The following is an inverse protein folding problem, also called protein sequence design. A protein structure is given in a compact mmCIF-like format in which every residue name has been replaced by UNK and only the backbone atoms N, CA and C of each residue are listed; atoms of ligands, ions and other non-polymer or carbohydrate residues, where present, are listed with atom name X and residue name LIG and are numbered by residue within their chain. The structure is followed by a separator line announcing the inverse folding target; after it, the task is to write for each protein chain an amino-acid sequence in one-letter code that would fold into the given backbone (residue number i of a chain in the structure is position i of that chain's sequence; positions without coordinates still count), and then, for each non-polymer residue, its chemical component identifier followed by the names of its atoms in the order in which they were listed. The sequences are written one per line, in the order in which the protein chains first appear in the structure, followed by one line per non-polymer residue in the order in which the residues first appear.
data_IF_115851559771
#
_entry.id   IF_115851559771
#
_cell.length_a   1.000
_cell.length_b   1.000
_cell.length_c   1.000
_cell.angle_alpha   90.00
_cell.angle_beta   90.00
_cell.angle_gamma   90.00
#
_symmetry.space_group_name_H-M   'P 1'
#
loop_
_entity.id
_entity.type
_entity.pdbx_description
1 polymer ?
#
# COMPACT_ATOMS: atom_id res chain seq x y z
N UNK A 1 -17.60 -28.85 -5.31
CA UNK A 1 -17.91 -28.23 -6.30
C UNK A 1 -16.68 -28.43 -7.02
N UNK A 2 -16.93 -29.27 -8.63
CA UNK A 2 -16.52 -29.85 -9.58
C UNK A 2 -15.22 -29.03 -10.20
N UNK A 3 -14.99 -27.78 -9.47
CA UNK A 3 -13.79 -27.04 -9.84
C UNK A 3 -14.16 -26.40 -11.65
N UNK A 4 -15.10 -26.82 -12.24
CA UNK A 4 -15.79 -26.26 -13.69
C UNK A 4 -16.48 -24.96 -13.86
N UNK A 5 -16.23 -24.07 -14.80
CA UNK A 5 -16.52 -22.80 -15.27
C UNK A 5 -16.24 -21.90 -13.76
N UNK A 6 -14.58 -21.88 -13.80
CA UNK A 6 -14.27 -20.93 -12.76
C UNK A 6 -14.92 -19.31 -13.64
N UNK A 7 -15.43 -18.63 -12.34
CA UNK A 7 -15.72 -17.32 -12.86
C UNK A 7 -14.86 -16.14 -12.20
N UNK A 8 -14.59 -15.61 -12.19
CA UNK A 8 -13.93 -14.37 -12.16
C UNK A 8 -14.88 -13.14 -11.16
N UNK A 9 -14.49 -12.92 -10.02
CA UNK A 9 -15.39 -12.07 -9.06
C UNK A 9 -15.34 -10.72 -9.02
N UNK A 10 -13.86 -10.47 -9.51
CA UNK A 10 -13.23 -8.70 -9.07
C UNK A 10 -12.34 -8.38 -10.34
N UNK A 11 -12.69 -7.13 -10.45
CA UNK A 11 -12.12 -6.18 -11.92
C UNK A 11 -10.42 -6.34 -12.16
N UNK A 12 -9.90 -6.00 -12.26
CA UNK A 12 -8.00 -5.54 -12.50
C UNK A 12 -7.28 -4.67 -11.94
N UNK A 13 -8.54 -3.64 -11.55
CA UNK A 13 -8.18 -2.90 -10.38
C UNK A 13 -8.03 -3.36 -9.03
N UNK A 14 -8.51 -4.26 -8.83
CA UNK A 14 -8.51 -5.04 -7.02
C UNK A 14 -8.02 -6.32 -7.38
N UNK A 15 -6.69 -6.53 -6.48
CA UNK A 15 -5.85 -7.42 -5.95
C UNK A 15 -6.27 -7.75 -4.97
N UNK A 16 -7.03 -9.12 -4.85
CA UNK A 16 -7.11 -10.17 -3.60
C UNK A 16 -6.16 -10.29 -2.76
N UNK A 17 -5.97 -10.32 -1.86
CA UNK A 17 -4.60 -10.37 -0.49
C UNK A 17 -4.83 -11.82 -0.43
N UNK A 18 -3.86 -12.27 -1.06
CA UNK A 18 -3.23 -13.65 -1.11
C UNK A 18 -2.36 -13.87 0.22
N UNK A 19 -1.77 -13.34 0.63
CA UNK A 19 -0.50 -13.54 1.76
C UNK A 19 0.60 -13.77 0.41
N UNK A 20 1.99 -14.02 1.13
CA UNK A 20 3.12 -14.00 0.35
C UNK A 20 3.85 -15.67 1.04
N UNK A 21 3.68 -17.16 0.20
CA UNK A 21 4.25 -18.05 0.21
C UNK A 21 5.77 -17.85 0.89
N UNK A 22 5.96 -19.04 1.21
CA UNK A 22 5.16 -20.05 2.63
C UNK A 22 4.38 -19.60 4.02
N UNK A 23 5.18 -18.27 4.31
CA UNK A 23 5.29 -18.11 5.44
C UNK A 23 4.09 -17.11 6.22
N UNK A 24 2.93 -16.77 5.20
CA UNK A 24 2.02 -15.80 5.37
C UNK A 24 0.88 -17.10 4.90
N UNK A 25 -0.28 -17.05 6.21
CA UNK A 25 -1.75 -17.87 5.34
C UNK A 25 -2.13 -16.75 4.79
N UNK A 26 -2.83 -17.00 3.86
CA UNK A 26 -3.79 -16.12 2.91
C UNK A 26 -4.85 -15.52 4.08
N UNK A 27 -5.06 -14.31 3.44
CA UNK A 27 -6.15 -13.98 4.64
C UNK A 27 -7.08 -14.30 3.88
N UNK A 28 -8.38 -14.36 4.96
CA UNK A 28 -9.86 -15.47 5.01
C UNK A 28 -9.97 -14.74 3.60
N UNK A 29 -10.87 -15.80 2.71
CA UNK A 29 -11.67 -15.60 2.38
C UNK A 29 -13.44 -16.13 2.82
N UNK A 30 -14.20 -15.18 3.24
CA UNK A 30 -15.01 -15.78 3.68
C UNK A 30 -16.76 -15.55 3.17
N UNK A 31 -17.35 -16.81 3.05
CA UNK A 31 -18.71 -16.67 2.14
C UNK A 31 -19.67 -17.07 2.88
N UNK A 32 -20.17 -16.13 3.29
CA UNK A 32 -21.44 -15.65 4.16
C UNK A 32 -22.58 -16.61 3.34
N UNK A 33 -23.83 -16.85 4.27
CA UNK A 33 -24.76 -17.64 4.36
C UNK A 33 -25.67 -16.76 3.21
N UNK A 34 -25.81 -15.50 2.94
CA UNK A 34 -26.84 -14.91 1.99
C UNK A 34 -26.12 -14.74 0.69
N UNK A 35 -25.08 -15.26 0.43
CA UNK A 35 -24.32 -15.64 -1.13
C UNK A 35 -23.48 -14.48 -1.29
N UNK A 36 -23.01 -13.77 -0.19
CA UNK A 36 -21.29 -12.61 -0.27
C UNK A 36 -20.43 -13.20 0.12
N UNK A 37 -19.11 -12.80 -0.59
CA UNK A 37 -18.54 -13.02 -0.46
C UNK A 37 -16.98 -12.23 0.01
N UNK A 38 -17.02 -12.33 1.10
CA UNK A 38 -16.20 -11.06 2.03
C UNK A 38 -14.73 -11.31 1.65
N UNK A 39 -13.85 -9.81 1.58
CA UNK A 39 -12.10 -10.80 1.24
C UNK A 39 -11.85 -9.29 1.73
N UNK A 40 -10.40 -9.42 1.80
CA UNK A 40 -8.97 -8.35 1.91
C UNK A 40 -9.08 -8.10 0.70
N UNK A 41 -8.27 -7.08 0.19
CA UNK A 41 -7.95 -7.08 -1.11
C UNK A 41 -7.40 -5.31 -1.11
N UNK A 42 -6.66 -5.53 -2.33
CA UNK A 42 -5.34 -4.00 -2.61
C UNK A 42 -5.61 -3.62 -3.56
N UNK A 43 -5.83 -2.38 -3.73
CA UNK A 43 -6.38 -1.22 -4.71
C UNK A 43 -4.85 0.34 -5.08
N UNK A 44 -4.28 0.64 -5.66
CA UNK A 44 -3.19 1.51 -5.52
C UNK A 44 -2.67 1.98 -3.92
N UNK A 45 -2.03 0.73 -3.90
CA UNK A 45 -1.23 0.92 -2.35
C UNK A 45 -1.92 0.92 -1.09
N UNK A 46 -3.13 1.09 -1.24
CA UNK A 46 -3.80 0.71 0.13
C UNK A 46 -4.88 -0.22 -0.12
N UNK A 47 -5.51 -0.62 1.42
CA UNK A 47 -6.03 -1.68 1.70
C UNK A 47 -7.72 -1.69 2.08
N UNK A 48 -8.48 -2.47 1.09
CA UNK A 48 -9.64 -2.27 1.83
C UNK A 48 -10.51 -4.00 1.91
N UNK A 49 -11.50 -4.10 2.80
CA UNK A 49 -12.66 -4.94 2.59
C UNK A 49 -13.70 -5.07 1.77
N UNK A 50 -13.86 -5.63 1.05
CA UNK A 50 -14.72 -5.62 -0.25
C UNK A 50 -15.90 -6.89 0.43
N UNK A 51 -16.53 -6.85 -0.15
CA UNK A 51 -18.11 -7.82 -0.94
C UNK A 51 -18.39 -7.58 -1.90
N UNK A 52 -18.49 -8.85 -2.60
CA UNK A 52 -18.60 -9.27 -3.71
C UNK A 52 -20.23 -10.37 -4.02
N UNK A 53 -20.62 -10.22 -4.74
CA UNK A 53 -21.99 -11.67 -5.18
C UNK A 53 -21.05 -12.49 -5.82
N UNK A 54 -21.93 -13.98 -4.84
CA UNK A 54 -20.79 -15.00 -5.26
C UNK A 54 -21.47 -15.51 -6.88
N UNK A 55 -23.06 -14.91 -7.29
CA UNK A 55 -23.02 -14.72 -8.53
C UNK A 55 -22.75 -14.25 -9.71
N UNK A 56 -21.52 -13.19 -9.08
CA UNK A 56 -21.09 -12.36 -10.20
C UNK A 56 -21.59 -11.04 -9.77
N UNK A 57 -20.80 -9.95 -10.32
CA UNK A 57 -21.16 -8.56 -10.18
C UNK A 57 -19.67 -7.70 -9.81
N UNK A 58 -20.29 -7.02 -9.37
CA UNK A 58 -19.20 -5.55 -9.05
C UNK A 58 -18.99 -6.19 -7.70
N UNK A 59 -17.85 -6.28 -7.25
CA UNK A 59 -16.92 -5.66 -5.96
C UNK A 59 -17.49 -4.08 -5.12
N UNK A 60 -17.84 -4.54 -4.28
CA UNK A 60 -18.26 -2.98 -3.41
C UNK A 60 -17.32 -3.09 -2.27
N UNK A 61 -17.03 -1.66 -1.51
CA UNK A 61 -16.13 -1.32 -0.54
C UNK A 61 -16.65 -1.49 0.26
N UNK A 62 -16.68 -1.90 1.59
CA UNK A 62 -17.63 -2.46 3.15
C UNK A 62 -16.58 -1.12 4.05
N UNK A 63 -15.11 -1.52 3.77
CA UNK A 63 -14.10 -0.41 4.46
C UNK A 63 -12.82 -0.89 4.22
N UNK A 64 -11.91 0.45 4.73
CA UNK A 64 -10.37 0.53 4.03
C UNK A 64 -10.05 1.80 3.50
N UNK A 65 -9.02 2.25 2.82
CA UNK A 65 -8.76 3.45 2.03
C UNK A 65 -7.18 3.22 2.79
N UNK A 66 -6.88 4.38 2.78
CA UNK A 66 -5.40 4.85 3.31
C UNK A 66 -5.02 3.98 4.49
N UNK A 67 -4.98 2.47 4.06
CA UNK A 67 -3.75 1.56 5.54
C UNK A 67 -3.89 0.54 4.48
N UNK A 68 -2.96 -0.29 5.68
CA UNK A 68 -2.50 -1.64 4.73
C UNK A 68 -3.29 -2.68 5.68
N UNK A 69 -3.86 -3.39 5.50
CA UNK A 69 -4.86 -4.25 6.35
C UNK A 69 -4.93 -5.68 6.26
N UNK A 70 -4.69 -6.72 7.33
CA UNK A 70 -3.75 -7.74 7.10
C UNK A 70 -4.59 -8.40 8.11
N UNK A 71 -4.63 -10.03 7.72
CA UNK A 71 -5.46 -11.06 8.93
C UNK A 71 -7.25 -10.36 8.50
N UNK A 72 -7.93 -11.43 8.20
CA UNK A 72 -9.60 -11.10 8.64
C UNK A 72 -9.82 -12.31 9.18
N UNK A 73 -10.89 -11.95 10.21
CA UNK A 73 -11.72 -12.71 10.52
C UNK A 73 -13.11 -12.19 10.73
N UNK A 74 -14.35 -13.18 10.52
CA UNK A 74 -15.16 -13.00 10.55
C UNK A 74 -16.72 -13.74 11.32
N UNK A 75 -17.42 -12.93 12.23
CA UNK A 75 -18.30 -13.47 12.64
C UNK A 75 -19.68 -12.67 11.66
N UNK A 76 -20.13 -13.72 11.05
CA UNK A 76 -21.03 -13.85 10.09
C UNK A 76 -22.40 -13.79 10.12
N UNK A 77 -22.29 -14.14 11.68
CA UNK A 77 -24.03 -13.94 12.43
C UNK A 77 -24.05 -12.55 13.10
N UNK A 78 -23.21 -11.97 13.41
CA UNK A 78 -23.02 -10.99 14.17
C UNK A 78 -22.52 -9.41 12.96
N UNK A 79 -23.13 -9.88 11.78
CA UNK A 79 -22.06 -9.16 10.96
C UNK A 79 -21.01 -8.09 11.14
N UNK A 80 -20.36 -8.73 11.43
CA UNK A 80 -19.03 -7.93 12.31
C UNK A 80 -17.55 -8.65 11.49
N UNK A 81 -16.67 -7.92 11.36
CA UNK A 81 -15.27 -7.61 10.54
C UNK A 81 -14.11 -7.63 11.90
N UNK A 82 -13.07 -8.23 11.85
CA UNK A 82 -11.66 -8.07 12.53
C UNK A 82 -10.95 -7.77 11.35
N UNK A 83 -10.07 -6.58 11.53
CA UNK A 83 -8.64 -6.74 10.60
C UNK A 83 -7.77 -6.44 11.47
N UNK A 84 -6.25 -6.57 11.63
CA UNK A 84 -5.15 -5.25 11.93
C UNK A 84 -5.22 -4.87 11.12
N UNK A 85 -4.92 -3.29 11.45
CA UNK A 85 -5.00 -2.07 10.21
C UNK A 85 -3.63 -1.14 10.34
N UNK A 86 -2.88 -0.94 10.06
CA UNK A 86 -2.16 0.26 9.86
C UNK A 86 -2.08 1.13 9.30
N UNK A 87 -1.34 2.47 9.40
CA UNK A 87 -2.03 3.49 8.96
C UNK A 87 -0.34 4.36 8.81
N UNK A 88 -0.21 5.12 8.24
CA UNK A 88 1.08 5.66 7.79
C UNK A 88 1.79 6.55 9.20
N UNK A 89 0.94 6.76 9.91
CA UNK A 89 1.08 7.48 11.41
C UNK A 89 1.02 6.74 12.72
N UNK A 90 0.46 5.35 11.90
CA UNK A 90 0.19 4.66 13.52
C UNK A 90 0.33 3.00 13.22
N UNK A 91 1.27 2.39 13.75
CA UNK A 91 1.36 0.98 13.98
C UNK A 91 0.07 0.06 13.81
N UNK A 92 0.61 -1.36 13.44
CA UNK A 92 -1.10 -1.81 13.02
C UNK A 92 -1.57 -2.01 14.42
N UNK A 93 -3.07 -2.06 14.19
CA UNK A 93 -3.90 -2.34 15.72
C UNK A 93 -4.89 -3.33 15.35
N UNK A 94 -5.95 -3.83 16.03
CA UNK A 94 -6.90 -4.81 15.74
C UNK A 94 -8.65 -3.23 15.73
N UNK A 95 -8.91 -4.00 14.48
CA UNK A 95 -9.88 -3.00 14.08
C UNK A 95 -11.43 -3.51 13.94
N UNK A 96 -12.38 -3.66 14.43
CA UNK A 96 -13.42 -3.80 14.26
C UNK A 96 -14.60 -3.35 13.08
N UNK A 97 -15.07 -3.75 12.27
CA UNK A 97 -16.07 -2.82 11.29
C UNK A 97 -17.00 -3.74 11.11
N UNK A 98 -17.95 -2.98 11.17
CA UNK A 98 -19.77 -3.18 11.11
C UNK A 98 -19.91 -3.61 9.68
N UNK A 99 -20.13 -4.70 9.41
CA UNK A 99 -20.33 -5.10 7.75
C UNK A 99 -21.47 -4.17 7.02
N UNK A 100 -22.46 -4.04 7.53
CA UNK A 100 -23.71 -3.30 6.95
C UNK A 100 -23.45 -1.96 6.81
N UNK A 101 -22.84 -1.04 7.72
CA UNK A 101 -22.17 0.04 7.62
C UNK A 101 -21.18 0.69 7.48
N UNK A 102 -19.71 -0.37 7.84
CA UNK A 102 -18.36 0.11 6.98
C UNK A 102 -18.06 0.68 8.63
N UNK A 103 -18.43 1.06 9.81
CA UNK A 103 -18.49 1.58 11.00
C UNK A 103 -17.28 0.91 11.39
N UNK A 104 -15.83 1.30 11.63
CA UNK A 104 -15.31 1.18 12.41
C UNK A 104 -15.19 1.33 13.93
N UNK A 105 -14.28 -0.09 14.80
CA UNK A 105 -13.98 0.73 16.37
C UNK A 105 -12.31 -0.06 16.26
N UNK A 106 -11.21 0.27 17.28
CA UNK A 106 -10.37 0.46 17.28
C UNK A 106 -10.28 -0.64 18.66
N UNK A 107 -9.82 -1.72 18.95
CA UNK A 107 -10.29 -2.64 19.39
C UNK A 107 -8.66 -2.89 20.90
N UNK A 108 -7.62 -2.89 20.34
CA UNK A 108 -6.51 -2.57 20.29
C UNK A 108 -5.33 -1.58 20.63
N UNK A 109 -4.58 -1.09 21.92
CA UNK A 109 -4.08 -0.30 21.68
C UNK A 109 -2.31 -0.08 22.59
N UNK A 110 -1.82 -1.67 21.34
CA UNK A 110 -0.59 -1.88 22.06
C UNK A 110 0.59 -1.04 21.60
N UNK A 111 0.38 -0.39 21.02
CA UNK A 111 1.26 0.97 19.67
C UNK A 111 1.05 2.11 20.97
N UNK A 112 0.38 2.28 21.62
CA UNK A 112 0.05 3.91 22.42
C UNK A 112 1.05 4.41 22.61
N UNK A 113 1.30 3.71 23.96
CA UNK A 113 3.20 4.40 24.67
C UNK A 113 4.41 4.41 24.01
N UNK A 114 4.34 3.94 22.90
CA UNK A 114 5.76 3.82 21.61
C UNK A 114 4.84 5.49 21.01
N UNK A 115 3.50 5.34 20.50
CA UNK A 115 3.05 6.72 19.72
C UNK A 115 3.32 7.73 20.71
N UNK A 116 3.23 7.87 21.71
CA UNK A 116 3.17 8.75 22.86
C UNK A 116 4.80 9.65 22.70
N UNK A 117 5.24 8.64 22.89
CA UNK A 117 7.09 9.23 23.09
C UNK A 117 7.21 9.32 21.84
N UNK A 118 6.81 8.83 20.26
CA UNK A 118 7.50 9.08 19.65
C UNK A 118 6.73 9.68 18.07
N UNK A 119 6.99 10.47 17.70
CA UNK A 119 6.54 11.48 16.61
C UNK A 119 6.34 10.91 15.21
N UNK A 120 5.64 10.11 14.86
CA UNK A 120 5.84 9.62 13.53
C UNK A 120 6.22 10.84 12.33
N UNK A 121 6.98 10.02 11.50
CA UNK A 121 7.08 10.94 10.03
C UNK A 121 5.97 11.15 8.99
N UNK A 122 5.18 12.59 8.83
CA UNK A 122 4.31 12.88 7.91
C UNK A 122 4.56 12.18 6.59
N UNK A 123 3.75 11.68 5.64
CA UNK A 123 4.02 11.06 4.60
C UNK A 123 2.79 12.10 3.73
N UNK A 124 3.32 12.76 1.83
CA UNK A 124 2.49 12.96 1.62
C UNK A 124 2.42 12.37 0.42
N UNK A 125 1.77 11.92 -0.13
CA UNK A 125 1.05 10.95 -1.57
C UNK A 125 1.22 11.71 -2.78
N UNK A 126 1.85 11.37 -3.69
CA UNK A 126 1.68 12.49 -4.97
C UNK A 126 1.86 11.18 -6.52
N UNK A 127 1.74 11.98 -7.56
CA UNK A 127 1.55 10.68 -8.75
C UNK A 127 2.88 11.41 -9.88
N UNK A 128 3.20 11.09 -10.41
CA UNK A 128 4.17 12.23 -11.72
C UNK A 128 3.81 11.03 -13.00
N UNK A 129 3.39 11.59 -14.13
CA UNK A 129 3.51 11.31 -15.42
C UNK A 129 5.50 11.19 -15.70
N UNK A 130 5.64 9.94 -16.10
CA UNK A 130 6.95 9.74 -16.94
C UNK A 130 7.22 10.78 -18.14
N UNK A 131 7.48 11.60 -18.84
CA UNK A 131 7.46 12.10 -19.82
C UNK A 131 8.39 11.32 -20.84
N UNK A 132 7.73 10.91 -22.13
CA UNK A 132 8.40 9.91 -23.24
C UNK A 132 8.03 8.57 -22.87
N UNK A 133 7.24 8.21 -21.68
CA UNK A 133 7.41 6.65 -21.49
C UNK A 133 6.05 6.20 -22.55
N UNK A 134 6.86 4.65 -23.04
CA UNK A 134 5.48 4.36 -23.91
C UNK A 134 4.50 3.39 -23.41
N UNK A 135 3.90 3.91 -22.10
CA UNK A 135 2.58 3.11 -21.96
C UNK A 135 1.71 4.65 -21.15
N UNK A 136 1.93 5.77 -20.78
CA UNK A 136 1.31 6.46 -20.42
C UNK A 136 0.72 6.51 -18.91
N UNK A 137 2.05 5.30 -17.90
CA UNK A 137 1.34 4.89 -16.74
C UNK A 137 1.56 6.30 -15.90
N UNK A 138 0.63 6.58 -14.71
CA UNK A 138 0.88 7.27 -13.95
C UNK A 138 2.04 6.85 -12.41
N UNK A 139 3.02 7.17 -11.74
CA UNK A 139 3.83 6.45 -11.38
C UNK A 139 3.46 7.62 -10.17
N UNK A 140 2.96 6.02 -8.98
CA UNK A 140 2.50 6.82 -7.56
C UNK A 140 4.22 6.85 -6.48
N UNK A 141 4.28 7.73 -5.53
CA UNK A 141 5.28 8.11 -4.99
C UNK A 141 4.62 8.81 -3.40
N UNK A 142 5.15 8.37 -2.63
CA UNK A 142 4.98 8.67 -1.28
C UNK A 142 6.40 9.78 -0.49
N UNK A 143 6.72 10.58 -0.10
CA UNK A 143 7.44 11.10 0.47
C UNK A 143 7.31 11.33 1.84
N UNK A 144 8.09 10.73 2.75
CA UNK A 144 8.21 11.22 4.16
C UNK A 144 9.06 12.32 4.19
N UNK A 145 8.84 12.68 5.66
CA UNK A 145 9.42 13.98 5.82
C UNK A 145 9.52 13.95 7.23
N UNK A 146 11.02 14.49 7.69
CA UNK A 146 11.47 14.42 9.07
C UNK A 146 10.05 15.12 10.55
N UNK A 147 10.29 14.94 11.11
CA UNK A 147 9.39 15.22 12.78
C UNK A 147 9.97 16.71 12.93
N UNK A 148 9.14 17.49 12.73
CA UNK A 148 9.76 18.89 12.76
C UNK A 148 10.33 19.86 11.44
N UNK A 149 9.68 18.97 10.34
CA UNK A 149 10.36 19.45 8.92
C UNK A 149 9.62 21.35 8.92
N UNK A 150 10.82 21.62 8.39
CA UNK A 150 11.05 23.43 7.75
C UNK A 150 11.25 23.28 7.11
N UNK A 151 10.02 23.86 5.59
CA UNK A 151 10.44 24.14 4.31
C UNK A 151 11.53 25.16 4.05
N UNK A 152 12.14 25.63 5.00
CA UNK A 152 13.22 26.83 4.80
C UNK A 152 14.78 26.33 5.11
N UNK A 153 14.53 24.81 5.31
CA UNK A 153 15.99 24.20 5.71
C UNK A 153 16.22 23.28 4.43
N UNK A 154 17.58 22.63 4.54
CA UNK A 154 17.71 21.85 3.34
C UNK A 154 17.93 20.55 3.67
N UNK A 155 17.39 19.47 3.09
CA UNK A 155 17.42 18.28 3.71
C UNK A 155 17.78 16.95 2.35
N UNK A 156 18.58 16.56 2.62
CA UNK A 156 19.28 14.60 1.97
C UNK A 156 18.09 14.03 1.47
N UNK A 157 18.08 13.83 0.48
CA UNK A 157 16.77 12.71 0.23
C UNK A 157 17.24 11.08 -0.15
N UNK A 158 16.93 10.09 0.66
CA UNK A 158 16.58 8.95 0.55
C UNK A 158 16.06 8.04 -0.57
N UNK A 159 16.14 7.69 -1.89
CA UNK A 159 15.04 6.80 -2.61
C UNK A 159 14.41 5.40 -1.85
N UNK A 160 13.74 5.02 -1.29
CA UNK A 160 13.26 3.74 -1.15
C UNK A 160 12.99 2.60 -2.32
N UNK A 161 13.00 1.57 -2.43
CA UNK A 161 12.89 0.74 -3.64
C UNK A 161 12.41 -0.26 -2.84
N UNK A 162 11.14 -0.89 -2.93
CA UNK A 162 10.58 -1.98 -2.43
C UNK A 162 11.10 -3.39 -3.32
N UNK A 163 10.93 -4.38 -2.28
CA UNK A 163 11.44 -5.42 -2.94
C UNK A 163 10.27 -6.11 -4.34
N UNK A 164 10.43 -7.03 -4.55
CA UNK A 164 9.34 -7.89 -5.84
C UNK A 164 9.80 -8.65 -7.00
N UNK A 165 9.68 -7.74 -8.03
CA UNK A 165 8.87 -6.58 -8.64
C UNK A 165 7.49 -6.35 -7.85
N UNK A 166 6.59 -7.52 -7.92
CA UNK A 166 5.30 -7.32 -7.74
C UNK A 166 5.17 -7.29 -6.33
N UNK A 167 6.16 -6.79 -5.42
CA UNK A 167 5.59 -5.75 -4.18
C UNK A 167 5.15 -4.64 -4.41
N UNK A 168 4.56 -3.43 -3.54
CA UNK A 168 4.27 -2.25 -3.19
C UNK A 168 4.41 -1.75 -2.26
N UNK A 169 5.35 -0.38 -2.09
CA UNK A 169 4.79 0.45 -0.52
C UNK A 169 2.78 1.05 -0.49
N UNK A 170 2.51 0.84 0.36
CA UNK A 170 1.69 0.76 1.29
C UNK A 170 1.12 1.97 2.06
N UNK A 171 0.28 2.95 2.07
CA UNK A 171 -0.30 3.73 3.02
C UNK A 171 -0.38 2.93 4.38
N UNK A 172 0.99 2.92 4.82
CA UNK A 172 1.29 2.20 6.28
C UNK A 172 2.43 2.71 7.01
N UNK A 173 2.65 2.35 7.92
CA UNK A 173 3.74 2.83 8.95
C UNK A 173 4.35 1.86 8.83
N UNK A 174 5.75 2.13 8.00
CA UNK A 174 6.79 1.30 7.53
C UNK A 174 8.02 1.73 8.07
N UNK A 175 8.44 1.08 9.11
CA UNK A 175 9.64 1.31 10.25
C UNK A 175 10.85 2.01 9.44
N UNK A 176 11.30 1.10 8.51
CA UNK A 176 12.25 1.56 8.13
C UNK A 176 12.43 3.28 7.63
N UNK A 177 11.39 3.38 6.42
CA UNK A 177 10.98 4.78 6.33
C UNK A 177 10.88 5.64 7.32
N UNK A 178 10.75 5.71 8.90
CA UNK A 178 10.11 6.20 9.75
C UNK A 178 11.31 6.38 10.65
N UNK A 179 12.06 5.01 10.41
CA UNK A 179 13.84 5.45 10.83
C UNK A 179 14.11 6.30 10.24
N UNK A 180 14.51 6.16 8.97
CA UNK A 180 15.24 7.37 7.74
C UNK A 180 14.77 8.64 8.11
N UNK A 181 13.19 8.85 8.28
CA UNK A 181 12.74 10.44 8.65
C UNK A 181 13.20 10.82 9.73
N UNK A 182 13.05 10.19 10.78
CA UNK A 182 13.33 10.47 12.21
C UNK A 182 15.00 10.75 12.18
N UNK A 183 15.65 10.17 11.57
CA UNK A 183 17.30 10.78 11.12
C UNK A 183 17.50 12.06 10.46
N UNK A 184 16.17 12.46 9.99
CA UNK A 184 16.66 13.63 8.97
C UNK A 184 16.73 13.88 7.69
N UNK A 185 16.37 12.94 7.10
CA UNK A 185 16.06 12.52 5.37
C UNK A 185 14.67 12.55 5.25
N UNK A 186 14.87 13.29 4.23
CA UNK A 186 13.59 13.07 3.27
C UNK A 186 13.46 11.87 2.62
N UNK A 187 12.23 10.83 2.55
CA UNK A 187 12.49 9.15 1.93
C UNK A 187 11.61 9.27 1.10
N UNK A 188 12.12 9.19 -0.16
CA UNK A 188 10.80 9.17 -1.15
C UNK A 188 10.66 7.46 -1.58
N UNK A 189 9.59 6.94 -1.59
CA UNK A 189 9.13 5.62 -1.83
C UNK A 189 8.29 5.78 -2.74
N UNK A 190 8.70 4.84 -3.96
CA UNK A 190 8.04 5.00 -5.23
C UNK A 190 7.65 3.85 -6.03
N UNK A 191 6.49 3.62 -6.13
CA UNK A 191 5.70 2.14 -6.95
C UNK A 191 6.02 2.57 -8.12
N UNK A 192 7.06 1.74 -8.82
CA UNK A 192 7.30 1.84 -10.20
C UNK A 192 6.27 1.02 -10.82
N UNK A 193 6.61 1.11 -12.29
CA UNK A 193 5.72 -0.19 -12.96
C UNK A 193 6.50 -1.52 -13.06
N UNK A 194 5.44 -2.55 -12.71
CA UNK A 194 5.92 -3.86 -12.44
C UNK A 194 4.79 -4.08 -10.87
N UNK A 195 5.08 -2.80 -9.91
CA UNK A 195 4.36 -2.78 -8.60
C UNK A 195 3.09 -3.94 -8.70
N UNK A 196 2.78 -3.95 -8.00
CA UNK A 196 1.47 -5.07 -7.52
C UNK A 196 0.56 -3.43 -7.33
N UNK A 197 -0.96 -4.17 -7.51
CA UNK A 197 -1.88 -2.90 -6.89
C UNK A 197 -2.49 -1.74 -7.71
N UNK A 198 -1.78 -1.98 -9.00
CA UNK A 198 -2.49 -0.85 -9.89
C UNK A 198 -3.09 -1.78 -11.19
N UNK A 199 -3.25 -2.66 -11.28
CA UNK A 199 -3.62 -3.50 -12.52
C UNK A 199 -3.21 -4.66 -12.99
N UNK A 200 -3.27 -5.47 -14.02
CA UNK A 200 -2.58 -6.21 -14.28
C UNK A 200 -1.31 -5.97 -15.97
N UNK A 201 -1.68 -5.08 -16.34
CA UNK A 201 -0.82 -4.35 -17.36
C UNK A 201 0.16 -3.83 -17.20
N UNK A 202 -0.14 -2.72 -15.50
CA UNK A 202 0.77 -1.94 -14.80
C UNK A 202 1.93 -3.27 -14.24
N UNK A 203 1.58 -4.30 -13.31
CA UNK A 203 2.05 -4.93 -13.01
C UNK A 203 3.09 -5.73 -14.10
N UNK A 204 2.83 -6.07 -15.14
CA UNK A 204 3.59 -7.47 -16.15
C UNK A 204 4.71 -5.81 -16.72
N UNK A 205 4.83 -5.19 -17.07
CA UNK A 205 4.92 -4.02 -17.54
C UNK A 205 6.39 -4.41 -17.41
N UNK A 206 6.95 -4.86 -16.71
CA UNK A 206 8.38 -5.33 -16.03
C UNK A 206 9.03 -6.44 -16.41
N UNK A 207 7.97 -7.13 -16.95
CA UNK A 207 8.84 -8.27 -17.94
C UNK A 207 9.58 -8.43 -18.83
N UNK A 208 10.64 -9.09 -18.73
CA UNK A 208 11.81 -9.06 -19.78
C UNK A 208 12.43 -7.51 -20.04
N UNK A 209 12.30 -6.83 -19.18
CA UNK A 209 13.16 -5.20 -18.59
C UNK A 209 13.04 -4.94 -17.28
N UNK A 210 13.61 -6.00 -16.62
CA UNK A 210 14.42 -5.68 -15.45
C UNK A 210 15.34 -4.53 -15.24
N UNK A 211 15.41 -3.25 -14.54
CA UNK A 211 15.96 -2.65 -14.47
C UNK A 211 16.51 -1.42 -15.82
N UNK A 212 14.87 -1.53 -16.67
CA UNK A 212 14.62 -0.85 -17.71
C UNK A 212 13.55 0.23 -17.42
N UNK A 213 12.93 -0.09 -17.78
CA UNK A 213 11.67 1.07 -17.63
C UNK A 213 11.28 1.50 -16.18
N UNK A 214 11.35 0.50 -15.72
CA UNK A 214 11.41 0.57 -13.93
C UNK A 214 12.48 1.34 -13.78
N UNK A 215 13.82 1.24 -13.56
CA UNK A 215 14.50 2.56 -13.15
C UNK A 215 14.28 3.59 -14.10
N UNK A 216 14.09 3.67 -15.09
CA UNK A 216 13.14 5.28 -15.57
C UNK A 216 12.15 5.86 -14.55
N UNK A 217 11.27 5.18 -14.11
CA UNK A 217 10.66 5.87 -13.56
C UNK A 217 10.68 6.37 -12.59
N UNK A 218 11.78 5.04 -11.21
CA UNK A 218 12.18 5.67 -10.45
C UNK A 218 13.07 6.87 -10.59
N UNK A 219 14.07 7.35 -11.34
CA UNK A 219 14.43 8.43 -11.87
C UNK A 219 14.05 9.30 -11.95
N UNK A 220 13.08 9.63 -12.76
CA UNK A 220 11.93 10.36 -12.93
C UNK A 220 11.07 10.74 -11.59
N UNK A 221 11.01 10.06 -10.55
CA UNK A 221 10.39 10.31 -9.31
C UNK A 221 11.20 11.34 -8.37
N UNK A 222 12.82 10.78 -8.84
CA UNK A 222 13.86 11.71 -8.06
C UNK A 222 13.94 12.82 -8.73
N UNK A 223 14.08 13.36 -9.90
CA UNK A 223 14.10 14.24 -10.86
C UNK A 223 13.29 14.95 -10.58
N UNK A 224 11.66 15.05 -10.21
CA UNK A 224 10.99 15.65 -9.76
C UNK A 224 10.82 16.19 -8.17
N UNK A 225 11.34 15.25 -7.48
CA UNK A 225 11.72 15.44 -5.88
C UNK A 225 12.57 16.41 -5.70
N UNK A 226 13.80 16.24 -6.40
CA UNK A 226 14.87 17.44 -6.36
C UNK A 226 14.37 18.93 -6.78
N UNK A 227 13.59 19.14 -7.61
CA UNK A 227 13.10 20.57 -8.20
C UNK A 227 12.54 21.15 -6.27
N UNK A 228 12.42 21.03 -5.61
CA UNK A 228 11.44 20.90 -4.47
C UNK A 228 12.98 21.26 -3.58
N UNK A 229 12.28 23.13 -3.15
CA UNK A 229 13.60 23.63 -2.90
C UNK A 229 13.78 23.46 -1.53
N UNK A 230 13.77 22.48 -0.95
CA UNK A 230 13.76 21.50 0.45
C UNK A 230 14.57 20.72 0.16
N UNK A 231 15.12 20.11 -0.90
CA UNK A 231 15.52 18.75 -1.41
C UNK A 231 16.99 19.64 -1.65
N UNK A 232 18.32 19.07 -0.94
CA UNK A 232 19.26 19.02 -1.46
C UNK A 232 20.08 17.94 -2.19
N UNK A 233 20.20 18.32 -3.45
CA UNK A 233 20.63 17.62 -4.87
C UNK A 233 21.57 17.07 -4.82
N UNK A 234 22.79 17.68 -3.90
CA UNK A 234 24.09 17.14 -3.48
C UNK A 234 24.05 15.87 -2.84
N UNK A 235 23.02 15.77 -2.20
CA UNK A 235 22.75 14.85 -1.07
C UNK A 235 22.52 13.86 -0.77
N UNK A 236 22.54 12.54 -2.09
CA UNK A 236 21.19 11.61 -2.32
C UNK A 236 21.97 10.30 -2.41
N UNK A 237 20.75 9.27 -1.27
CA UNK A 237 21.03 8.11 -1.22
C UNK A 237 20.37 7.16 -1.68
N UNK A 238 20.17 5.82 -2.18
CA UNK A 238 19.53 4.69 -1.75
C UNK A 238 19.31 4.15 -0.96
N UNK A 239 18.18 3.10 -0.72
CA UNK A 239 18.03 2.27 0.11
C UNK A 239 16.96 1.22 -0.53
N UNK A 240 17.06 -0.10 0.10
CA UNK A 240 16.49 -1.15 -0.55
C UNK A 240 16.62 -2.38 -0.13
N UNK A 241 15.60 -3.30 -0.54
CA UNK A 241 15.73 -4.63 -0.32
C UNK A 241 15.47 -5.91 -1.33
N UNK A 242 15.77 -6.44 -1.40
CA UNK A 242 15.58 -7.55 -2.49
C UNK A 242 16.02 -7.17 -3.81
N UNK A 243 14.91 -6.95 -4.84
CA UNK A 243 14.85 -6.41 -5.92
C UNK A 243 15.20 -5.51 -6.30
#
# INVERSE_FOLDING_TARGET
EDGKDPRRLTGDSIKPYLGFPPVMRPAALWWADDGRIIFLGERKGESFLFQAPSEGGPSETVWGGSCLSTGLTLDGKAGQAVVTASFPDSPGDLHQIDLATGASKRLSNHNDSYMEMHTAARMEKFSIERPGGASGFEIECRLYFPPGFDASLVYPLVLDIHGGPNGAFYDAFVPAQQVLATAGYLVLAVNPRGSSTYGADFMMAVLGDWGGEDYLDLMAAVDDVVQRTYVDADRLGVHGYSY
#
